data_IF_897752825866
#
_entry.id   IF_897752825866
#
_cell.length_a   1.000
_cell.length_b   1.000
_cell.length_c   1.000
_cell.angle_alpha   90.00
_cell.angle_beta   90.00
_cell.angle_gamma   90.00
#
_symmetry.space_group_name_H-M   'P 1'
#
loop_
_entity.id
_entity.type
_entity.pdbx_description
1 polymer ?
#
# COMPACT_ATOMS: atom_id res chain seq x y z
N UNK A 1 13.12 -13.71 -3.77
CA UNK A 1 12.13 -12.91 -4.03
C UNK A 1 10.68 -13.51 -4.40
N UNK A 2 10.37 -15.07 -4.56
CA UNK A 2 9.42 -15.62 -5.03
C UNK A 2 8.73 -16.03 -3.79
N UNK A 3 9.32 -16.18 -2.97
CA UNK A 3 8.68 -16.96 -1.76
C UNK A 3 7.95 -16.57 -1.21
N UNK A 4 8.44 -15.01 -0.67
CA UNK A 4 7.46 -13.72 0.02
C UNK A 4 6.09 -13.49 -0.68
N UNK A 5 6.40 -13.32 -2.05
CA UNK A 5 5.59 -12.51 -2.95
C UNK A 5 4.32 -13.25 -2.86
N UNK A 6 4.58 -14.48 -3.03
CA UNK A 6 3.44 -16.16 -3.13
C UNK A 6 2.90 -15.85 -1.43
N UNK A 7 3.34 -15.65 -0.50
CA UNK A 7 2.80 -15.81 0.87
C UNK A 7 2.03 -14.57 1.38
N UNK A 8 2.90 -13.46 0.77
CA UNK A 8 1.62 -12.18 0.72
C UNK A 8 0.43 -12.75 -0.36
N UNK A 9 0.71 -13.14 -1.23
CA UNK A 9 -0.49 -12.62 -2.56
C UNK A 9 -1.40 -13.78 -1.48
N UNK A 10 -1.41 -15.04 -1.00
CA UNK A 10 -1.88 -16.39 -0.47
C UNK A 10 -2.74 -15.66 0.99
N UNK A 11 -2.00 -14.78 1.75
CA UNK A 11 -2.44 -13.71 2.70
C UNK A 11 -3.29 -13.01 2.66
N UNK A 12 -3.11 -11.78 1.13
CA UNK A 12 -4.31 -11.18 0.99
C UNK A 12 -5.60 -11.63 0.21
N UNK A 13 -5.42 -12.66 -0.47
CA UNK A 13 -6.45 -13.68 -1.18
C UNK A 13 -7.43 -14.42 0.09
N UNK A 14 -6.32 -14.73 1.08
CA UNK A 14 -7.72 -15.62 1.92
C UNK A 14 -7.90 -14.39 3.56
N UNK A 15 -7.67 -13.71 3.60
CA UNK A 15 -8.30 -12.95 4.52
C UNK A 15 -9.65 -12.11 4.20
N UNK A 16 -10.63 -12.51 5.09
CA UNK A 16 -11.21 -10.90 4.88
C UNK A 16 -11.75 -10.21 4.67
N UNK A 17 -11.24 -9.56 5.30
CA UNK A 17 -10.78 -7.60 5.32
C UNK A 17 -9.09 -7.74 5.24
N UNK A 18 -8.97 -6.12 5.00
CA UNK A 18 -7.44 -5.64 4.86
C UNK A 18 -7.24 -6.13 6.28
N UNK A 19 -7.90 -4.95 7.05
CA UNK A 19 -7.77 -5.32 8.52
C UNK A 19 -6.31 -6.52 8.80
N UNK A 20 -7.21 -7.64 8.47
CA UNK A 20 -6.38 -9.04 9.19
C UNK A 20 -4.78 -8.98 8.93
N UNK A 21 -4.38 -8.64 8.18
CA UNK A 21 -3.14 -8.51 7.38
C UNK A 21 -2.34 -7.15 6.91
N UNK A 22 -3.23 -6.33 7.32
CA UNK A 22 -2.83 -5.11 7.26
C UNK A 22 -1.36 -4.69 8.53
N UNK A 23 -1.17 -5.31 9.71
CA UNK A 23 -0.03 -5.57 10.66
C UNK A 23 1.40 -5.33 9.99
N UNK A 24 1.33 -6.83 9.02
CA UNK A 24 2.79 -7.15 7.97
C UNK A 24 2.70 -6.78 6.70
N UNK A 25 1.72 -6.46 6.64
CA UNK A 25 1.52 -5.70 5.00
C UNK A 25 2.28 -4.37 5.14
N UNK A 26 1.82 -3.24 6.37
CA UNK A 26 2.43 -2.51 6.76
C UNK A 26 3.96 -2.44 7.24
N UNK A 27 4.46 -3.36 8.14
CA UNK A 27 5.57 -3.57 8.10
C UNK A 27 6.16 -4.16 6.85
N UNK A 28 6.27 -4.55 5.99
CA UNK A 28 6.89 -4.68 4.55
C UNK A 28 7.05 -3.38 4.07
N UNK A 29 6.01 -2.36 3.78
CA UNK A 29 6.44 -1.18 3.30
C UNK A 29 7.03 -0.66 4.25
N UNK A 30 7.02 -0.38 5.19
CA UNK A 30 8.16 -0.01 6.27
C UNK A 30 9.50 -0.24 6.43
N UNK A 31 9.44 -1.70 5.77
CA UNK A 31 10.97 -2.45 5.98
C UNK A 31 11.44 -1.76 4.24
N UNK A 32 11.03 -1.00 3.31
CA UNK A 32 11.49 -0.18 2.51
C UNK A 32 13.21 -0.28 2.01
N UNK A 33 12.70 -1.66 1.06
CA UNK A 33 13.96 -1.99 0.28
C UNK A 33 13.24 -1.76 -1.07
N UNK A 34 14.26 -1.19 -2.01
CA UNK A 34 14.17 -0.94 -3.58
C UNK A 34 13.48 -2.32 -4.51
N UNK A 35 13.41 -3.23 -3.84
CA UNK A 35 13.11 -4.77 -4.52
C UNK A 35 11.52 -4.78 -3.84
N UNK A 36 10.87 -4.39 -3.35
CA UNK A 36 9.69 -4.32 -2.48
C UNK A 36 8.61 -3.38 -3.57
N UNK A 37 8.94 -2.46 -4.08
CA UNK A 37 8.05 -1.53 -5.00
C UNK A 37 7.38 -2.31 -5.56
N UNK A 38 7.92 -2.49 -7.02
CA UNK A 38 7.03 -3.14 -7.92
C UNK A 38 6.30 -4.17 -7.56
N UNK A 39 6.65 -5.26 -7.13
CA UNK A 39 5.87 -6.85 -7.32
C UNK A 39 4.98 -6.92 -5.77
N UNK A 40 5.12 -6.19 -4.17
CA UNK A 40 4.75 -5.71 -3.59
C UNK A 40 3.33 -4.93 -2.92
N UNK A 41 3.87 -3.77 -3.51
CA UNK A 41 2.94 -2.57 -3.15
C UNK A 41 1.64 -2.56 -4.07
N UNK A 42 1.74 -3.23 -5.45
CA UNK A 42 0.44 -3.35 -6.09
C UNK A 42 -0.54 -3.99 -5.32
N UNK A 43 -0.46 -5.23 -5.29
CA UNK A 43 -1.02 -6.13 -4.17
C UNK A 43 -1.91 -5.98 -3.13
N UNK A 44 -0.98 -5.06 -2.00
CA UNK A 44 -1.35 -4.74 -0.83
C UNK A 44 -2.18 -3.73 -1.06
N UNK A 45 -1.80 -2.32 -1.99
CA UNK A 45 -2.50 -1.33 -2.26
C UNK A 45 -4.39 -1.91 -3.13
N UNK A 46 -4.05 -2.89 -3.94
CA UNK A 46 -5.50 -3.17 -4.44
C UNK A 46 -6.21 -3.68 -3.29
N UNK A 47 -5.62 -4.38 -2.43
CA UNK A 47 -6.47 -5.02 -1.29
C UNK A 47 -7.03 -3.92 -0.47
N UNK A 48 -5.90 -3.06 0.39
CA UNK A 48 -6.17 -1.67 0.88
C UNK A 48 -6.91 -1.30 0.37
N UNK A 49 -7.35 -1.11 -1.08
CA UNK A 49 -8.69 0.38 -1.56
C UNK A 49 -9.29 -0.61 -2.68
N UNK A 50 -10.13 -2.03 -2.61
CA UNK A 50 -10.70 -2.76 -3.31
C UNK A 50 -11.65 -2.27 -4.32
N UNK A 51 -12.61 -1.70 -3.55
CA UNK A 51 -13.35 -1.09 -4.19
C UNK A 51 -13.24 0.62 -5.19
N UNK A 52 -11.46 0.94 -4.74
CA UNK A 52 -10.99 2.29 -5.21
C UNK A 52 -11.47 3.02 -3.69
N UNK A 53 -9.93 4.32 -4.17
CA UNK A 53 -10.41 5.26 -3.05
C UNK A 53 -11.70 6.31 -3.21
N UNK A 54 -12.35 6.35 -2.47
CA UNK A 54 -13.38 7.45 -2.44
C UNK A 54 -13.16 8.68 -1.12
N UNK A 55 -13.12 9.63 -1.44
CA UNK A 55 -13.20 11.28 -0.68
C UNK A 55 -14.40 11.51 0.11
N UNK A 56 -15.14 11.00 -0.51
CA UNK A 56 -16.39 10.70 0.19
C UNK A 56 -16.51 9.88 1.93
N UNK A 57 -15.87 8.44 1.84
CA UNK A 57 -15.73 7.98 2.55
C UNK A 57 -14.27 8.01 3.32
N UNK A 58 -14.23 7.85 4.69
CA UNK A 58 -13.19 8.54 5.92
C UNK A 58 -11.74 6.97 5.39
N UNK A 59 -10.67 6.87 5.49
CA UNK A 59 -10.11 6.24 5.48
C UNK A 59 -10.22 5.44 7.18
N UNK A 60 -10.03 3.89 6.90
CA UNK A 60 -9.91 3.16 7.59
C UNK A 60 -8.51 3.67 8.73
N UNK A 61 -8.17 3.08 9.66
CA UNK A 61 -7.21 3.52 10.78
C UNK A 61 -5.97 2.58 9.56
N UNK A 62 -6.19 1.61 9.05
CA UNK A 62 -5.24 0.69 8.45
C UNK A 62 -4.92 1.07 7.44
N UNK A 63 -6.27 1.62 6.31
CA UNK A 63 -5.97 2.46 5.50
C UNK A 63 -4.52 3.51 5.33
N UNK A 64 -5.16 4.14 6.57
CA UNK A 64 -4.51 5.52 6.97
C UNK A 64 -2.66 5.11 7.30
N UNK A 65 -2.88 4.13 8.65
CA UNK A 65 -1.44 3.46 8.67
C UNK A 65 -0.11 3.07 7.17
N UNK A 66 -1.14 2.22 6.62
CA UNK A 66 -0.72 1.29 4.91
C UNK A 66 0.17 3.29 4.61
N UNK A 67 -0.84 4.21 3.90
CA UNK A 67 -0.64 5.07 3.42
C UNK A 67 0.64 6.45 4.48
N UNK A 68 0.75 6.40 5.06
CA UNK A 68 1.65 6.52 6.38
C UNK A 68 2.93 6.03 5.81
N UNK A 69 3.26 4.76 6.06
CA UNK A 69 4.34 3.66 5.91
C UNK A 69 4.87 4.16 4.45
N UNK A 70 3.72 4.79 3.35
CA UNK A 70 4.08 5.00 2.10
C UNK A 70 5.21 6.21 1.85
N UNK A 71 4.43 7.14 2.83
CA UNK A 71 5.01 8.72 2.82
C UNK A 71 6.32 8.65 3.39
N UNK A 72 6.14 8.19 4.73
CA UNK A 72 7.22 8.33 5.27
C UNK A 72 8.86 7.33 4.94
N UNK A 73 8.89 6.41 3.87
CA UNK A 73 9.63 5.68 3.01
C UNK A 73 10.11 6.10 1.89
N UNK A 74 8.78 7.50 1.12
CA UNK A 74 9.11 7.47 -0.16
C UNK A 74 10.26 8.60 -0.55
N UNK A 75 10.81 9.16 0.66
CA UNK A 75 12.50 9.55 0.45
C UNK A 75 13.01 8.61 -0.02
N UNK A 76 13.16 7.45 0.86
CA UNK A 76 14.99 6.49 0.87
C UNK A 76 14.80 5.95 -0.03
N UNK A 77 13.34 5.63 -0.72
CA UNK A 77 12.68 4.54 -1.55
C UNK A 77 12.10 4.30 -3.08
N UNK A 78 11.80 6.09 -2.89
CA UNK A 78 10.63 5.94 -4.35
C UNK A 78 9.11 5.29 -4.04
N UNK A 79 9.32 4.75 -3.42
CA UNK A 79 7.95 3.96 -3.05
C UNK A 79 6.36 4.52 -3.78
N UNK A 80 6.20 5.53 -3.96
CA UNK A 80 5.19 6.28 -3.82
C UNK A 80 5.48 6.32 -6.03
N UNK A 81 6.59 7.19 -6.30
CA UNK A 81 7.26 7.35 -7.20
C UNK A 81 7.21 5.77 -8.27
N UNK A 82 7.66 5.09 -8.18
CA UNK A 82 7.85 4.02 -8.40
C UNK A 82 6.65 2.91 -8.71
N UNK A 83 5.74 3.85 -7.87
CA UNK A 83 3.99 2.62 -7.68
C UNK A 83 3.23 3.07 -8.29
N UNK A 84 3.01 5.00 -9.53
CA UNK A 84 1.83 5.70 -9.51
C UNK A 84 1.00 4.56 -10.63
N UNK A 85 1.35 3.27 -11.20
CA UNK A 85 0.16 3.04 -11.61
C UNK A 85 -0.77 2.54 -10.70
N UNK A 86 0.04 1.44 -9.70
CA UNK A 86 -1.14 1.30 -8.52
C UNK A 86 -2.19 1.91 -7.98
N UNK A 87 -1.60 3.28 -7.77
CA UNK A 87 -1.65 4.57 -6.67
C UNK A 87 -2.99 4.85 -7.86
N UNK A 88 -2.46 5.19 -8.88
CA UNK A 88 -3.72 5.64 -10.30
C UNK A 88 -4.80 4.34 -10.47
N UNK A 89 -4.94 3.41 -10.25
CA UNK A 89 -5.47 2.25 -10.00
C UNK A 89 -6.41 1.71 -8.94
N UNK A 90 -6.10 2.77 -7.55
CA UNK A 90 -6.79 2.46 -6.31
C UNK A 90 -7.52 3.91 -6.49
N UNK A 91 -7.46 5.16 -7.36
CA UNK A 91 -7.80 6.04 -7.24
C UNK A 91 -7.40 6.78 -6.43
N UNK A 92 -5.74 6.90 -5.53
CA UNK A 92 -5.05 7.74 -4.86
C UNK A 92 -4.45 8.23 -5.43
N UNK A 93 -3.79 9.55 -5.01
CA UNK A 93 -3.10 10.35 -5.63
C UNK A 93 -1.34 9.90 -5.71
N UNK A 94 -0.63 10.48 -7.25
CA UNK A 94 0.47 9.50 -7.87
C UNK A 94 1.55 10.03 -6.46
N UNK A 95 1.48 11.25 -5.81
CA UNK A 95 2.76 11.95 -5.30
C UNK A 95 2.40 12.13 -3.77
N UNK A 96 3.64 12.19 -3.50
CA UNK A 96 4.03 11.53 -1.67
C UNK A 96 3.04 13.09 -1.17
N UNK A 97 3.20 14.29 -1.98
CA UNK A 97 1.96 15.58 -1.07
C UNK A 97 0.67 15.23 -0.95
N UNK A 98 0.29 14.35 -2.42
CA UNK A 98 -0.99 14.35 -2.50
C UNK A 98 -1.92 13.74 -0.88
N UNK A 99 -0.35 12.55 -1.10
CA UNK A 99 -0.50 11.03 -0.16
C UNK A 99 -1.06 11.67 1.09
N UNK A 100 0.14 12.79 1.20
CA UNK A 100 0.49 13.15 2.69
C UNK A 100 -0.86 14.18 3.14
N UNK A 101 -1.58 14.76 2.15
CA UNK A 101 -2.58 15.19 2.59
C UNK A 101 -4.07 14.86 2.87
N UNK A 102 -3.77 13.25 2.85
CA UNK A 102 -4.74 12.67 3.26
C UNK A 102 -4.76 11.73 4.81
N UNK A 103 -3.46 12.09 5.60
CA UNK A 103 -3.34 11.93 6.57
C UNK A 103 -4.10 12.49 8.07
#
# INVERSE_FOLDING_TARGET
>A
GWFRFTVLRSALDLAASFEEVAPVAIAMVAAGHRSIVDHESGPILFRAFSGGYDPAHSLTSAQRALLRAFVDTDEATGSIGGNRLWFRATGLPENREGIAALL
#
